data_IF_129935004213
#
_entry.id   IF_129935004213
#
_cell.length_a   1.000
_cell.length_b   1.000
_cell.length_c   1.000
_cell.angle_alpha   90.00
_cell.angle_beta   90.00
_cell.angle_gamma   90.00
#
_symmetry.space_group_name_H-M   'P 1'
#
loop_
_entity.id
_entity.type
_entity.pdbx_description
1 polymer ?
#
# COMPACT_ATOMS: atom_id res chain seq x y z
N UNK A 1 3.97 -8.02 18.04
CA UNK A 1 4.77 -7.66 16.76
C UNK A 1 3.90 -6.50 16.41
N UNK A 2 4.53 -5.06 16.32
CA UNK A 2 3.65 -3.84 15.01
C UNK A 2 3.79 -4.01 13.80
N UNK A 3 2.34 -4.01 12.94
CA UNK A 3 2.35 -4.24 11.77
C UNK A 3 1.64 -2.79 11.40
N UNK A 4 2.71 -2.17 10.45
CA UNK A 4 2.10 -0.75 10.11
C UNK A 4 1.59 -1.03 7.95
N UNK A 5 0.52 -0.42 8.36
CA UNK A 5 -0.47 -0.92 7.11
C UNK A 5 -0.95 0.05 6.50
N UNK A 6 -1.02 0.59 5.02
CA UNK A 6 -1.52 1.41 4.00
C UNK A 6 -2.46 0.75 3.39
N UNK A 7 -3.71 1.19 3.38
CA UNK A 7 -4.60 0.98 2.77
C UNK A 7 -5.59 2.08 2.18
N UNK A 8 -6.44 1.69 1.27
CA UNK A 8 -7.53 2.64 0.42
C UNK A 8 -6.46 3.34 -0.81
N UNK A 9 -7.12 4.33 -1.70
CA UNK A 9 -6.73 5.42 -2.36
C UNK A 9 -6.19 6.75 -1.56
N UNK A 10 -5.60 7.42 -2.15
CA UNK A 10 -5.00 8.61 -2.36
C UNK A 10 -5.92 9.56 -2.91
N UNK A 11 -6.44 10.97 -2.27
CA UNK A 11 -7.30 11.75 -3.07
C UNK A 11 -5.99 12.91 -3.32
N UNK A 12 -5.47 13.50 -4.55
CA UNK A 12 -4.80 14.49 -4.98
C UNK A 12 -5.91 15.59 -5.13
N UNK A 13 -6.25 16.91 -4.54
CA UNK A 13 -7.22 17.93 -4.66
C UNK A 13 -6.80 18.74 -6.07
N UNK A 14 -7.61 18.98 -7.09
CA UNK A 14 -7.86 19.68 -8.12
C UNK A 14 -7.95 21.63 -7.86
N UNK A 15 -9.51 20.90 -6.92
CA UNK A 15 -10.19 22.21 -6.29
C UNK A 15 -10.82 21.74 -5.01
N UNK A 16 -11.69 22.97 -4.45
CA UNK A 16 -12.49 22.37 -2.98
C UNK A 16 -13.69 20.88 -3.42
N UNK A 17 -13.96 20.72 -4.83
CA UNK A 17 -14.83 19.74 -5.01
C UNK A 17 -14.37 18.94 -6.27
N UNK A 18 -13.43 18.58 -6.70
CA UNK A 18 -12.66 17.68 -7.57
C UNK A 18 -11.28 17.27 -7.59
N UNK A 19 -10.89 16.12 -7.28
CA UNK A 19 -9.88 15.41 -7.42
C UNK A 19 -9.22 14.51 -8.60
N UNK A 20 -8.21 13.84 -8.33
CA UNK A 20 -7.81 12.46 -9.06
C UNK A 20 -7.56 11.94 -7.95
N UNK A 21 -8.07 10.46 -8.17
CA UNK A 21 -7.60 9.47 -7.17
C UNK A 21 -7.68 8.41 -8.19
N UNK A 22 -6.95 7.28 -7.50
CA UNK A 22 -7.36 5.51 -7.72
C UNK A 22 -8.92 4.97 -7.56
N UNK A 23 -9.03 3.62 -8.45
CA UNK A 23 -10.41 2.95 -7.89
C UNK A 23 -9.67 1.67 -6.46
N UNK A 24 -9.20 1.87 -5.47
CA UNK A 24 -8.87 1.20 -4.97
C UNK A 24 -10.15 1.32 -3.65
N UNK A 25 -10.66 -0.13 -3.69
CA UNK A 25 -11.71 -0.18 -2.18
C UNK A 25 -11.12 -0.53 -1.18
N UNK A 26 -9.87 -0.13 -0.73
CA UNK A 26 -9.29 -0.80 0.22
C UNK A 26 -9.27 -1.25 0.88
N UNK A 27 -10.20 -2.89 0.42
CA UNK A 27 -10.16 -4.12 1.15
C UNK A 27 -9.35 -5.18 1.87
N UNK A 28 -8.07 -5.06 0.69
CA UNK A 28 -7.21 -5.90 0.75
C UNK A 28 -6.24 -5.32 2.34
N UNK A 29 -6.01 -3.96 2.46
CA UNK A 29 -4.82 -3.39 3.42
C UNK A 29 -6.19 -4.00 4.66
N UNK A 30 -7.37 -3.60 4.81
CA UNK A 30 -8.18 -3.92 6.08
C UNK A 30 -8.41 -5.47 6.00
N UNK A 31 -8.60 -6.22 5.16
CA UNK A 31 -8.37 -7.76 5.45
C UNK A 31 -6.79 -7.74 6.26
N UNK A 32 -6.18 -7.52 5.67
CA UNK A 32 -4.37 -7.59 6.30
C UNK A 32 -4.29 -7.40 7.59
N UNK A 33 -5.02 -6.10 7.94
CA UNK A 33 -5.40 -5.51 9.36
C UNK A 33 -5.64 -6.73 10.41
N UNK A 34 -7.22 -6.97 9.84
CA UNK A 34 -7.85 -8.09 10.62
C UNK A 34 -7.38 -8.86 11.17
N UNK A 35 -6.71 -9.56 9.69
CA UNK A 35 -5.55 -11.18 9.98
C UNK A 35 -4.28 -10.92 10.87
N UNK A 36 -4.02 -9.70 10.78
CA UNK A 36 -2.95 -9.35 12.00
C UNK A 36 -3.34 -8.73 13.33
N UNK A 37 -4.06 -8.36 13.54
CA UNK A 37 -5.25 -8.05 14.87
C UNK A 37 -5.33 -9.62 15.30
N UNK A 38 -5.91 -10.51 14.54
CA UNK A 38 -6.67 -11.94 14.84
C UNK A 38 -5.83 -12.91 15.21
N UNK A 39 -4.53 -12.43 14.79
CA UNK A 39 -3.18 -13.39 15.13
C UNK A 39 -2.50 -12.74 16.24
N UNK A 40 -2.79 -12.02 16.92
CA UNK A 40 -2.57 -11.15 18.71
C UNK A 40 -1.68 -10.09 18.12
N UNK A 41 -1.69 -9.60 17.09
CA UNK A 41 -0.41 -8.77 17.02
C UNK A 41 -1.15 -6.73 16.94
N UNK A 42 -0.11 -6.40 17.13
CA UNK A 42 -0.61 -4.43 17.05
C UNK A 42 -0.36 -4.20 15.81
N UNK A 43 -1.81 -3.04 15.59
CA UNK A 43 -2.04 -2.84 14.05
C UNK A 43 -1.93 -1.41 13.82
N UNK A 44 -1.06 -0.29 13.42
CA UNK A 44 -0.90 0.80 13.00
C UNK A 44 -1.78 0.96 11.43
N UNK A 45 -3.32 1.39 11.38
CA UNK A 45 -3.28 1.32 9.98
C UNK A 45 -3.89 2.70 9.39
N UNK A 46 -2.59 3.02 8.44
CA UNK A 46 -2.94 4.23 7.72
C UNK A 46 -3.84 4.25 6.20
N UNK A 47 -5.12 5.02 6.34
CA UNK A 47 -5.95 4.52 5.38
C UNK A 47 -6.40 5.78 4.71
N UNK A 48 -6.17 6.00 3.44
CA UNK A 48 -7.15 7.27 2.36
C UNK A 48 -8.81 7.06 2.41
N UNK A 49 -9.26 7.79 1.96
CA UNK A 49 -10.88 7.73 2.31
C UNK A 49 -11.18 6.42 1.55
N UNK A 50 -11.76 5.58 2.31
CA UNK A 50 -12.87 4.39 2.02
C UNK A 50 -14.04 4.52 2.87
N UNK A 51 -15.37 3.89 2.25
CA UNK A 51 -16.33 3.10 3.04
C UNK A 51 -16.32 1.98 3.96
N UNK A 52 -15.29 1.51 4.70
CA UNK A 52 -15.19 1.06 5.38
C UNK A 52 -14.80 0.82 6.45
N UNK A 53 -15.23 0.47 7.84
CA UNK A 53 -15.33 1.12 9.31
C UNK A 53 -13.62 0.31 9.69
N UNK A 54 -13.21 1.11 10.23
CA UNK A 54 -11.63 0.79 10.86
C UNK A 54 -11.66 -0.08 11.29
N UNK A 55 -10.99 -1.78 11.43
CA UNK A 55 -10.71 -3.00 12.84
C UNK A 55 -10.93 -2.09 14.31
N UNK A 56 -11.75 -2.48 14.76
CA UNK A 56 -11.95 -1.88 16.20
C UNK A 56 -10.67 -1.84 17.06
N UNK A 57 -9.70 -2.59 16.94
CA UNK A 57 -8.86 -2.40 17.91
C UNK A 57 -7.34 -1.81 17.39
N UNK A 58 -7.27 -1.69 16.28
CA UNK A 58 -5.92 -0.38 15.34
C UNK A 58 -5.88 0.52 15.46
N UNK A 59 -5.14 0.85 15.84
CA UNK A 59 -4.68 2.41 15.71
C UNK A 59 -5.42 2.87 14.41
N UNK A 60 -5.98 3.65 14.49
CA UNK A 60 -6.41 4.28 12.89
C UNK A 60 -6.14 5.45 12.80
N UNK A 61 -5.22 5.93 11.52
CA UNK A 61 -5.24 7.44 11.06
C UNK A 61 -5.65 7.41 9.42
N UNK A 62 -6.57 8.05 9.50
CA UNK A 62 -7.00 8.86 8.27
C UNK A 62 -6.45 9.97 7.84
N UNK A 63 -5.97 9.67 6.31
CA UNK A 63 -5.52 10.36 5.73
C UNK A 63 -5.87 10.72 3.91
N UNK A 64 -5.94 12.05 3.59
CA UNK A 64 -6.04 12.35 2.45
C UNK A 64 -5.43 12.04 1.26
N UNK A 65 -4.52 12.76 1.14
CA UNK A 65 -3.73 13.10 0.09
C UNK A 65 -1.91 12.09 0.31
N UNK A 66 -1.61 11.95 -0.74
CA UNK A 66 -0.11 11.05 -1.02
C UNK A 66 0.82 11.92 0.34
N UNK A 67 0.89 13.07 -0.18
CA UNK A 67 1.56 13.67 0.82
C UNK A 67 1.40 13.47 2.92
N UNK A 68 -0.13 13.43 3.00
CA UNK A 68 -0.63 13.27 4.46
C UNK A 68 0.19 11.73 4.47
N UNK A 69 -0.20 10.35 3.63
CA UNK A 69 0.17 9.07 3.86
C UNK A 69 1.88 9.33 3.91
N UNK A 70 2.35 9.92 2.90
CA UNK A 70 3.79 9.69 3.31
C UNK A 70 4.42 9.92 4.49
N UNK A 71 4.08 11.40 5.10
CA UNK A 71 4.54 11.80 6.47
C UNK A 71 4.20 11.01 7.51
N UNK A 72 2.53 10.13 7.56
CA UNK A 72 1.88 9.53 8.92
C UNK A 72 2.95 8.16 8.49
N UNK A 73 3.28 7.62 7.63
CA UNK A 73 4.39 6.44 6.92
C UNK A 73 5.69 6.51 7.89
N UNK A 74 5.92 7.73 7.63
CA UNK A 74 7.56 8.10 8.22
C UNK A 74 7.46 8.19 9.57
N UNK A 75 6.33 8.45 10.07
CA UNK A 75 6.24 8.82 11.39
C UNK A 75 6.25 7.87 12.20
N UNK A 76 5.71 6.29 11.75
CA UNK A 76 5.45 5.73 12.59
C UNK A 76 6.30 4.34 12.10
N UNK A 77 7.26 4.51 10.83
CA UNK A 77 7.62 2.97 9.75
C UNK A 77 9.03 2.67 10.94
N UNK A 78 9.82 3.61 12.03
CA UNK A 78 10.78 3.26 12.94
C UNK A 78 10.00 2.36 14.38
N UNK A 79 8.93 2.57 14.38
CA UNK A 79 8.74 1.98 15.20
C UNK A 79 7.67 0.81 15.23
N UNK A 80 7.88 0.12 14.08
CA UNK A 80 7.28 -1.13 13.54
C UNK A 80 7.85 -2.22 12.94
N UNK A 81 7.30 -3.48 13.42
CA UNK A 81 8.00 -4.43 12.78
C UNK A 81 7.89 -5.01 11.61
N UNK A 82 6.92 -4.59 10.90
CA UNK A 82 6.86 -4.85 9.57
C UNK A 82 5.85 -3.95 8.70
N UNK A 83 6.13 -3.09 7.55
CA UNK A 83 5.41 -1.97 6.63
C UNK A 83 5.11 -2.56 5.92
N UNK A 84 3.13 -2.74 5.33
CA UNK A 84 2.70 -3.00 4.52
C UNK A 84 2.46 -2.08 3.99
N UNK A 85 2.89 -1.73 2.48
CA UNK A 85 2.46 -0.66 1.68
C UNK A 85 1.27 -1.00 0.71
N UNK A 86 0.24 -1.39 0.91
CA UNK A 86 -0.84 -2.17 -0.04
C UNK A 86 -1.84 -0.80 -0.52
N UNK A 87 -1.57 0.41 0.25
CA UNK A 87 -2.55 1.91 -0.29
C UNK A 87 -2.12 2.36 -1.79
N UNK A 88 -3.09 2.47 -2.70
CA UNK A 88 -2.91 2.80 -4.11
C UNK A 88 -2.97 4.40 -4.00
N UNK A 89 -1.41 4.60 -4.02
CA UNK A 89 -0.72 6.10 -3.99
C UNK A 89 -1.30 6.39 -5.29
N UNK A 90 -0.98 7.93 -5.44
CA UNK A 90 -1.64 8.23 -7.11
C UNK A 90 0.20 8.90 -6.95
N UNK A 91 0.44 8.37 -8.19
CA UNK A 91 2.05 8.74 -9.04
C UNK A 91 2.54 10.83 -9.12
N UNK A 92 0.78 11.06 -9.78
CA UNK A 92 1.00 12.39 -9.83
C UNK A 92 0.07 13.17 -9.13
N UNK A 93 0.08 14.54 -8.66
CA UNK A 93 -1.04 15.38 -8.07
C UNK A 93 -0.59 17.08 -9.04
N UNK A 94 -1.68 17.63 -8.98
CA UNK A 94 -1.80 18.81 -9.51
C UNK A 94 -0.25 19.78 -9.13
N UNK A 95 0.11 20.25 -10.01
CA UNK A 95 1.25 21.27 -9.28
C UNK A 95 0.62 22.10 -8.54
N UNK A 96 -0.43 22.23 -9.14
CA UNK A 96 -1.74 24.05 -8.45
C UNK A 96 -2.90 23.58 -8.01
N UNK A 97 -3.34 23.64 -6.65
CA UNK A 97 -4.71 23.94 -6.41
C UNK A 97 -5.74 24.54 -6.36
N UNK A 98 -6.41 24.97 -7.01
CA UNK A 98 -7.38 25.94 -7.28
C UNK A 98 -8.28 26.13 -5.50
N UNK A 99 -8.03 27.35 -4.94
CA UNK A 99 -8.69 27.57 -4.21
C UNK A 99 -10.23 27.74 -4.15
N UNK A 100 -10.53 27.98 -5.62
CA UNK A 100 -12.30 27.99 -5.47
C UNK A 100 -12.52 26.81 -6.84
N UNK A 101 -13.64 26.17 -6.87
CA UNK A 101 -14.48 25.79 -8.10
C UNK A 101 -14.07 26.18 -9.22
N UNK A 102 -13.00 25.61 -10.26
CA UNK A 102 -12.21 26.00 -11.34
C UNK A 102 -14.11 25.99 -12.39
N UNK A 103 -14.62 26.89 -12.56
CA UNK A 103 -16.21 27.49 -13.57
C UNK A 103 -15.79 26.60 -14.83
N UNK A 104 -16.60 26.26 -15.61
CA UNK A 104 -17.00 25.81 -17.24
C UNK A 104 -16.63 27.14 -18.26
N UNK A 105 -15.49 27.51 -18.51
CA UNK A 105 -14.96 28.63 -18.77
C UNK A 105 -14.63 28.37 -20.98
N UNK A 106 -14.20 27.24 -21.03
CA UNK A 106 -13.45 26.84 -22.11
C UNK A 106 -13.98 25.30 -22.08
N UNK A 107 -13.67 25.26 -23.29
CA UNK A 107 -13.82 23.52 -24.61
C UNK A 107 -12.77 22.88 -24.00
N UNK A 108 -11.45 23.38 -23.83
CA UNK A 108 -10.77 22.28 -22.85
C UNK A 108 -10.16 23.53 -22.05
N UNK A 109 -9.37 22.49 -20.71
CA UNK A 109 -9.01 22.73 -19.48
C UNK A 109 -7.46 21.76 -19.80
N UNK A 110 -6.55 22.25 -19.80
CA UNK A 110 -5.38 21.20 -19.43
C UNK A 110 -4.89 21.87 -18.21
N UNK A 111 -4.59 20.47 -17.19
CA UNK A 111 -3.87 20.00 -15.48
C UNK A 111 -2.49 20.17 -15.89
N UNK A 112 -1.97 20.64 -15.08
CA UNK A 112 -0.56 20.39 -15.04
C UNK A 112 -0.31 19.55 -14.10
N UNK A 113 0.63 18.00 -14.09
CA UNK A 113 0.31 17.17 -12.40
C UNK A 113 2.59 16.95 -12.78
N UNK A 114 2.74 17.21 -11.30
CA UNK A 114 3.99 16.94 -10.89
C UNK A 114 3.69 15.34 -9.95
N UNK A 115 5.03 14.84 -10.23
CA UNK A 115 5.21 13.64 -9.54
C UNK A 115 4.86 14.09 -7.88
N UNK A 116 4.73 12.79 -7.43
CA UNK A 116 3.90 12.77 -5.43
C UNK A 116 5.03 12.10 -5.06
N UNK A 117 5.69 12.15 -4.08
CA UNK A 117 7.08 11.43 -3.06
C UNK A 117 6.65 9.87 -3.19
N UNK A 118 7.64 9.28 -2.87
CA UNK A 118 7.37 7.97 -3.46
C UNK A 118 7.84 7.15 -2.14
N UNK A 119 6.70 6.79 -1.54
CA UNK A 119 6.78 6.54 0.14
C UNK A 119 7.31 4.96 0.38
N UNK A 120 7.62 4.04 -0.77
CA UNK A 120 7.77 2.70 -1.21
C UNK A 120 9.37 2.61 -1.33
N UNK A 121 9.75 3.63 -2.20
CA UNK A 121 11.24 3.74 -2.16
C UNK A 121 11.66 4.46 -1.32
N UNK A 122 11.03 5.46 -0.56
CA UNK A 122 11.75 6.26 0.50
C UNK A 122 12.19 5.14 1.62
N UNK A 123 11.04 4.38 2.01
CA UNK A 123 11.61 3.61 2.99
C UNK A 123 12.61 2.28 2.77
N UNK A 124 12.66 1.62 1.26
CA UNK A 124 13.59 1.02 0.94
C UNK A 124 14.92 1.42 0.78
N UNK A 125 15.31 2.85 0.82
CA UNK A 125 16.59 3.12 1.00
C UNK A 125 17.17 3.59 2.03
N UNK A 126 16.00 3.48 3.40
CA UNK A 126 16.42 3.76 4.78
C UNK A 126 18.07 2.66 5.17
N UNK A 127 18.75 3.55 5.58
CA UNK A 127 19.91 2.58 6.11
C UNK A 127 19.42 2.14 7.70
N UNK A 128 20.03 0.80 7.46
CA UNK A 128 19.86 -0.05 8.93
C UNK A 128 18.42 -0.38 9.29
N UNK A 129 17.39 -0.33 8.03
CA UNK A 129 16.13 -0.80 7.96
C UNK A 129 15.82 -2.15 8.87
N UNK A 130 14.73 -1.94 10.52
CA UNK A 130 15.32 -3.32 11.11
C UNK A 130 13.34 -3.83 10.97
N UNK A 131 12.65 -3.13 9.85
CA UNK A 131 11.48 -3.53 9.76
C UNK A 131 11.24 -4.48 8.19
N UNK A 132 10.55 -5.03 8.29
CA UNK A 132 10.25 -5.95 6.61
C UNK A 132 9.48 -5.24 5.76
N UNK A 133 9.95 -4.78 4.52
CA UNK A 133 9.37 -4.00 3.96
C UNK A 133 8.37 -4.43 2.78
N UNK A 134 7.23 -4.10 2.60
CA UNK A 134 6.51 -5.08 1.93
C UNK A 134 5.13 -4.44 1.06
N UNK A 135 5.61 -4.55 0.10
CA UNK A 135 4.93 -3.64 -1.46
C UNK A 135 4.04 -4.52 -2.01
N UNK A 136 2.86 -3.52 -2.41
CA UNK A 136 1.68 -4.17 -3.37
C UNK A 136 2.21 -3.63 -4.87
N UNK A 137 1.70 -4.31 -5.98
CA UNK A 137 1.51 -4.01 -7.26
C UNK A 137 0.27 -4.21 -7.59
N UNK A 138 -0.29 -3.47 -8.61
CA UNK A 138 -2.14 -4.22 -9.36
C UNK A 138 -0.98 -3.72 -10.78
N UNK A 139 -0.74 -4.78 -11.30
CA UNK A 139 -0.26 -5.17 -12.51
C UNK A 139 -1.43 -5.54 -13.80
N UNK A 140 -1.86 -5.10 -14.84
CA UNK A 140 -2.17 -4.96 -15.86
C UNK A 140 -1.42 -6.22 -16.94
N UNK A 141 -0.23 -6.12 -16.84
CA UNK A 141 0.45 -7.16 -17.96
C UNK A 141 1.94 -7.29 -17.04
N UNK A 142 2.56 -8.63 -17.98
CA UNK A 142 3.55 -9.03 -17.20
C UNK A 142 3.83 -9.00 -15.58
N UNK A 143 3.04 -9.69 -14.90
CA UNK A 143 3.03 -9.39 -13.58
C UNK A 143 4.30 -9.94 -12.73
N UNK A 144 4.85 -11.11 -12.92
CA UNK A 144 6.14 -11.49 -11.99
C UNK A 144 7.30 -9.93 -13.20
N UNK A 145 7.40 -9.94 -14.19
CA UNK A 145 8.62 -9.05 -14.66
C UNK A 145 8.64 -8.09 -13.59
N UNK A 146 7.22 -7.63 -13.47
CA UNK A 146 7.36 -5.91 -13.23
C UNK A 146 7.19 -6.33 -11.53
N UNK A 147 7.12 -7.41 -10.91
CA UNK A 147 6.85 -7.08 -9.12
C UNK A 147 8.32 -7.47 -9.41
N UNK A 148 9.36 -8.20 -9.95
CA UNK A 148 10.60 -8.28 -9.65
C UNK A 148 11.57 -7.01 -9.73
N UNK A 149 10.81 -6.46 -11.17
CA UNK A 149 11.54 -4.84 -10.91
C UNK A 149 11.74 -3.86 -10.15
N UNK A 150 10.05 -3.47 -9.35
CA UNK A 150 9.63 -2.97 -8.39
C UNK A 150 10.25 -3.48 -7.28
N UNK A 151 9.96 -5.17 -6.75
CA UNK A 151 11.34 -5.40 -6.03
C UNK A 151 12.52 -4.63 -5.66
N UNK A 152 13.27 -4.85 -6.92
CA UNK A 152 14.79 -4.34 -6.83
C UNK A 152 14.99 -2.50 -6.78
N UNK A 153 13.92 -1.76 -7.37
CA UNK A 153 13.89 -0.32 -8.02
C UNK A 153 13.56 -0.01 -6.51
N UNK A 154 13.11 -0.24 -5.70
CA UNK A 154 12.03 0.13 -4.31
C UNK A 154 13.47 -0.64 -3.10
N UNK A 155 13.78 -1.36 -3.42
CA UNK A 155 14.47 -2.02 -2.40
C UNK A 155 13.65 -2.47 -1.36
N UNK A 156 12.58 -3.45 -1.70
CA UNK A 156 11.97 -4.29 -0.76
C UNK A 156 11.86 -5.52 -0.08
N UNK A 157 11.44 -5.52 1.01
CA UNK A 157 12.05 -7.68 1.14
C UNK A 157 10.91 -8.51 0.70
N UNK A 158 9.93 -7.71 -0.15
CA UNK A 158 8.79 -8.88 -0.91
C UNK A 158 7.97 -7.94 -1.35
N UNK A 159 7.57 -8.11 -2.66
CA UNK A 159 6.42 -7.87 -3.02
C UNK A 159 5.25 -8.74 -3.47
N UNK A 160 3.89 -8.34 -3.01
CA UNK A 160 2.80 -8.87 -3.72
C UNK A 160 1.82 -7.99 -4.57
N UNK A 161 2.27 -9.17 -5.58
CA UNK A 161 1.31 -9.16 -6.78
C UNK A 161 -0.01 -9.36 -7.56
N UNK A 162 -0.84 -8.51 -7.89
CA UNK A 162 -1.99 -9.21 -8.15
C UNK A 162 -2.25 -8.61 -10.06
N UNK A 163 -3.13 -9.45 -10.43
CA UNK A 163 -3.78 -8.62 -11.58
C UNK A 163 -4.97 -7.80 -11.43
N UNK A 164 -4.82 -6.36 -11.86
CA UNK A 164 -5.40 -5.32 -11.26
C UNK A 164 -7.17 -5.41 -12.01
N UNK A 165 -7.35 -6.11 -12.80
CA UNK A 165 -8.45 -6.62 -13.53
C UNK A 165 -9.48 -7.83 -12.38
N UNK A 166 -8.93 -8.61 -11.90
CA UNK A 166 -9.12 -9.41 -10.94
C UNK A 166 -9.42 -8.83 -9.72
N UNK A 167 -8.52 -8.19 -9.37
CA UNK A 167 -8.20 -7.95 -7.56
C UNK A 167 -8.90 -6.26 -7.23
N UNK A 168 -9.04 -5.48 -8.24
CA UNK A 168 -9.92 -4.35 -7.99
C UNK A 168 -11.40 -4.87 -7.86
N UNK A 169 -11.67 -3.87 -6.82
CA UNK A 169 -13.36 -3.31 -6.82
C UNK A 169 -13.89 -4.78 -6.39
N UNK A 170 -13.27 -6.13 -6.26
CA UNK A 170 -13.80 -7.62 -5.76
C UNK A 170 -13.41 -7.93 -4.55
N UNK A 171 -14.31 -9.02 -3.98
CA UNK A 171 -13.57 -9.55 -2.89
C UNK A 171 -13.21 -10.57 -2.56
N UNK A 172 -12.86 -11.18 -3.97
CA UNK A 172 -11.64 -12.21 -4.57
C UNK A 172 -10.21 -11.77 -4.70
N UNK A 173 -9.15 -12.40 -4.90
CA UNK A 173 -8.15 -12.30 -5.49
C UNK A 173 -6.91 -13.30 -5.65
N UNK A 174 -6.04 -13.11 -6.61
CA UNK A 174 -4.99 -14.17 -6.94
C UNK A 174 -3.63 -13.38 -6.23
N UNK A 175 -2.68 -13.82 -5.98
CA UNK A 175 -1.60 -13.46 -5.55
C UNK A 175 -0.13 -14.28 -5.96
N UNK A 176 0.31 -13.43 -6.51
CA UNK A 176 1.85 -13.50 -7.02
C UNK A 176 2.64 -12.31 -5.74
N UNK A 177 3.60 -13.58 -4.91
CA UNK A 177 4.78 -12.78 -3.83
C UNK A 177 6.33 -13.45 -4.78
N UNK A 178 6.62 -12.13 -4.50
CA UNK A 178 8.22 -12.22 -4.80
C UNK A 178 9.08 -11.70 -3.96
N UNK A 179 9.84 -12.27 -3.55
CA UNK A 179 10.86 -12.90 -2.58
C UNK A 179 12.19 -11.75 -2.85
N UNK A 180 12.65 -11.04 -2.12
CA UNK A 180 14.44 -10.28 -2.24
C UNK A 180 15.24 -11.64 -2.84
N UNK A 181 15.27 -12.72 -2.37
CA UNK A 181 16.34 -14.12 -2.40
C UNK A 181 15.49 -14.48 -4.28
N UNK A 182 14.91 -14.07 -4.71
CA UNK A 182 14.36 -14.47 -6.01
C UNK A 182 12.88 -15.39 -6.27
N UNK A 183 13.24 -16.14 -4.82
CA UNK A 183 11.71 -17.19 -5.15
C UNK A 183 10.54 -16.68 -4.54
N UNK A 184 9.70 -17.17 -5.71
CA UNK A 184 8.50 -16.98 -6.10
C UNK A 184 7.40 -18.06 -4.94
N UNK A 185 5.89 -17.38 -4.88
CA UNK A 185 5.30 -18.06 -3.99
C UNK A 185 3.82 -17.60 -4.88
N UNK A 186 2.94 -18.68 -5.39
CA UNK A 186 1.41 -18.18 -5.83
C UNK A 186 0.72 -18.49 -5.02
N UNK A 187 -0.35 -17.57 -5.00
CA UNK A 187 -1.46 -18.18 -4.09
C UNK A 187 -2.78 -18.01 -4.84
N UNK A 188 -3.41 -18.76 -5.03
CA UNK A 188 -4.64 -19.01 -5.81
C UNK A 188 -5.72 -18.17 -5.79
N UNK A 189 -6.50 -17.72 -6.41
CA UNK A 189 -7.73 -17.15 -6.33
C UNK A 189 -8.40 -17.60 -5.07
N UNK A 190 -9.27 -16.48 -4.27
CA UNK A 190 -9.40 -16.93 -3.05
C UNK A 190 -10.46 -15.34 -2.21
N UNK A 191 -11.17 -15.67 -1.59
CA UNK A 191 -11.78 -14.63 -0.51
C UNK A 191 -10.42 -13.38 0.17
N UNK A 192 -10.10 -12.33 0.42
CA UNK A 192 -9.47 -11.29 0.79
C UNK A 192 -9.04 -11.60 1.84
N UNK A 193 -10.25 -12.05 2.60
CA UNK A 193 -9.66 -12.59 4.14
C UNK A 193 -8.62 -13.85 4.33
N UNK A 194 -9.01 -15.20 3.21
CA UNK A 194 -8.36 -15.67 3.72
C UNK A 194 -6.69 -15.18 3.01
N UNK A 195 -6.86 -14.58 1.92
CA UNK A 195 -5.84 -14.35 1.34
C UNK A 195 -4.55 -13.91 2.20
N UNK A 196 -4.92 -12.57 3.45
CA UNK A 196 -5.31 -11.84 4.49
C UNK A 196 -4.35 -12.78 5.95
N UNK A 197 -4.33 -13.85 6.24
CA UNK A 197 -4.52 -14.59 6.83
C UNK A 197 -3.27 -15.33 6.26
N UNK A 198 -2.79 -15.88 5.32
CA UNK A 198 -1.80 -16.52 4.80
C UNK A 198 -0.74 -15.46 4.25
N UNK A 199 -0.95 -13.89 4.36
CA UNK A 199 0.10 -13.41 3.55
C UNK A 199 0.61 -12.48 5.07
N UNK A 200 -0.31 -12.66 5.90
CA UNK A 200 0.23 -12.38 7.84
C UNK A 200 1.35 -13.60 8.34
N UNK A 201 1.06 -14.70 7.52
CA UNK A 201 1.94 -16.12 8.10
C UNK A 201 2.92 -15.91 7.44
N UNK A 202 3.29 -15.43 6.36
CA UNK A 202 4.12 -15.06 4.81
C UNK A 202 4.99 -14.25 5.99
N UNK A 203 4.56 -12.88 5.87
CA UNK A 203 5.15 -11.91 6.40
C UNK A 203 6.13 -12.53 8.17
N UNK A 204 5.01 -13.20 9.16
CA UNK A 204 5.52 -13.30 10.29
C UNK A 204 7.12 -14.16 10.44
N UNK A 205 6.82 -15.55 8.87
CA UNK A 205 8.17 -16.22 8.73
C UNK A 205 9.31 -15.79 8.43
N UNK A 206 9.03 -15.05 7.39
CA UNK A 206 10.20 -13.74 6.72
C UNK A 206 11.05 -12.58 7.96
N UNK A 207 9.94 -12.87 8.53
CA UNK A 207 10.69 -11.34 9.70
C UNK A 207 11.56 -12.10 10.91
N UNK A 208 11.15 -13.51 10.93
CA UNK A 208 11.88 -13.96 11.94
C UNK A 208 13.40 -14.37 11.43
N UNK A 209 13.09 -14.81 10.14
CA UNK A 209 14.37 -15.65 9.52
C UNK A 209 15.26 -14.49 9.40
N UNK A 210 14.62 -13.16 9.28
CA UNK A 210 15.83 -12.17 9.27
C UNK A 210 16.00 -11.35 10.52
N UNK A 211 15.40 -11.83 11.45
CA UNK A 211 16.75 -11.76 12.97
C UNK A 211 17.25 -12.43 13.38
N UNK A 212 17.31 -14.07 12.74
CA UNK A 212 18.05 -14.92 13.06
C UNK A 212 19.34 -14.81 12.58
N UNK A 213 19.22 -13.76 11.15
CA UNK A 213 20.61 -13.90 10.24
C UNK A 213 21.52 -12.63 11.17
N UNK A 214 20.97 -11.72 11.73
CA UNK A 214 21.55 -10.40 12.04
C UNK A 214 22.11 -11.44 13.70
N UNK A 215 21.82 -12.12 14.45
CA UNK A 215 22.85 -12.80 15.32
C UNK A 215 23.66 -13.69 15.05
#
# INVERSE_FOLDING_TARGET
MTFLITAGPTREPIDPVRYISNRSSGKMGYAIAEAALDAGHDVILISGPVNLAPPHKAKFISVSTSDEMFDAVHQHADSSDVCVLCAAVADYKPAQVSPVKIKKCAAQVSLELIRTRDILESLGQRQNRQFLLVGFAAETDHLEANATRKLREKNCDMIVANDARIGMETDENELLIVFRNGETKKISRAPKTFLAHELVKIFLNSQQKSLTKKM
#
